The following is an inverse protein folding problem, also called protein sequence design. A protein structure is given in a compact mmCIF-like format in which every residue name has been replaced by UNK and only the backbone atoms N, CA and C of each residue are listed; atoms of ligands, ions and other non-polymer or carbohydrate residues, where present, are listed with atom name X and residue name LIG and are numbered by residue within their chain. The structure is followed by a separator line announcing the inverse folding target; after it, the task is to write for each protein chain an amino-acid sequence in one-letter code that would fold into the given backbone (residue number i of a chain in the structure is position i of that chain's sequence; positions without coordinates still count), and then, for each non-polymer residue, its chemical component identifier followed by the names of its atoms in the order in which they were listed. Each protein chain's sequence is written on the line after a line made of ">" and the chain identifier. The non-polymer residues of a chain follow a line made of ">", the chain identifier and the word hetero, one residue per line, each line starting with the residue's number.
data_IF_888861506006
#
_entry.id   IF_888861506006
#
_cell.length_a   1.000
_cell.length_b   1.000
_cell.length_c   1.000
_cell.angle_alpha   90.00
_cell.angle_beta   90.00
_cell.angle_gamma   90.00
#
_symmetry.space_group_name_H-M   'P 1'
#
loop_
_entity.id
_entity.type
_entity.pdbx_description
1 polymer ?
#
# COMPACT_ATOMS: atom_id res chain seq x y z
N UNK A 1 51.59 -53.47 -53.89
CA UNK A 1 50.82 -54.26 -54.63
C UNK A 1 49.29 -53.38 -54.96
N UNK A 2 49.28 -52.49 -55.33
CA UNK A 2 47.89 -51.96 -55.99
C UNK A 2 46.78 -52.48 -56.86
N UNK A 3 46.09 -52.94 -55.54
CA UNK A 3 44.62 -54.17 -56.54
C UNK A 3 44.50 -53.33 -57.85
N UNK A 4 44.64 -54.32 -58.94
CA UNK A 4 44.36 -54.25 -60.37
C UNK A 4 43.28 -53.79 -60.79
N UNK A 5 41.99 -53.63 -59.68
CA UNK A 5 41.04 -53.15 -59.56
C UNK A 5 41.16 -51.44 -59.72
N UNK A 6 41.95 -51.29 -59.01
CA UNK A 6 42.40 -49.66 -58.26
C UNK A 6 42.49 -48.86 -59.74
N UNK A 7 43.36 -49.58 -60.41
CA UNK A 7 44.16 -48.87 -61.46
C UNK A 7 43.52 -49.19 -63.06
N UNK A 8 42.34 -49.93 -63.00
CA UNK A 8 41.27 -49.70 -63.64
C UNK A 8 40.10 -48.84 -63.48
N UNK A 9 39.50 -48.39 -62.39
CA UNK A 9 38.55 -47.85 -61.95
C UNK A 9 39.37 -45.95 -61.24
N UNK A 10 40.52 -46.28 -61.28
CA UNK A 10 40.99 -44.55 -60.62
C UNK A 10 40.15 -43.11 -61.16
N UNK A 11 40.04 -43.63 -63.15
CA UNK A 11 38.86 -42.50 -63.15
C UNK A 11 38.05 -42.24 -62.88
N UNK A 12 36.83 -43.37 -62.69
CA UNK A 12 35.58 -43.62 -62.05
C UNK A 12 36.09 -42.60 -60.75
N UNK A 13 36.61 -42.77 -60.14
CA UNK A 13 36.89 -42.73 -58.34
C UNK A 13 37.34 -41.28 -58.39
N UNK A 14 38.04 -40.50 -59.11
CA UNK A 14 38.61 -39.47 -59.42
C UNK A 14 37.71 -38.15 -59.66
N UNK A 15 36.51 -39.10 -60.77
CA UNK A 15 35.49 -38.26 -61.17
C UNK A 15 34.50 -37.64 -59.78
N UNK A 16 34.49 -39.03 -59.12
CA UNK A 16 33.57 -39.40 -57.98
C UNK A 16 33.64 -38.19 -57.09
N UNK A 17 34.89 -38.29 -56.38
CA UNK A 17 35.90 -37.38 -55.62
C UNK A 17 35.74 -35.94 -55.90
N UNK A 18 35.96 -35.44 -57.18
CA UNK A 18 35.88 -34.03 -58.04
C UNK A 18 34.17 -33.47 -57.57
N UNK A 19 33.19 -34.32 -57.73
CA UNK A 19 31.61 -34.59 -57.89
C UNK A 19 31.07 -34.18 -56.21
N UNK A 20 31.73 -35.18 -55.19
CA UNK A 20 31.38 -35.00 -53.91
C UNK A 20 32.03 -33.89 -53.02
N UNK A 21 33.24 -33.57 -53.65
CA UNK A 21 34.19 -32.05 -53.26
C UNK A 21 33.43 -30.84 -53.73
N UNK A 22 33.20 -31.14 -54.72
CA UNK A 22 31.57 -29.99 -55.90
C UNK A 22 30.71 -29.39 -54.57
N UNK A 23 30.04 -30.96 -54.81
CA UNK A 23 28.53 -31.15 -53.30
C UNK A 23 28.94 -30.40 -52.26
N UNK A 24 29.35 -31.32 -51.65
CA UNK A 24 30.06 -30.98 -50.02
C UNK A 24 30.54 -29.10 -50.17
N UNK A 25 31.31 -28.65 -50.72
CA UNK A 25 31.71 -27.59 -50.76
C UNK A 25 30.20 -26.51 -51.33
N UNK A 26 29.86 -26.84 -51.82
CA UNK A 26 28.65 -26.31 -52.75
C UNK A 26 27.63 -25.83 -50.97
N UNK A 27 27.22 -27.09 -50.59
CA UNK A 27 26.43 -27.04 -49.41
C UNK A 27 27.05 -26.25 -48.09
N UNK A 28 28.35 -26.28 -48.51
CA UNK A 28 29.20 -26.22 -47.04
C UNK A 28 29.06 -24.37 -47.34
N UNK A 29 29.01 -23.68 -48.13
CA UNK A 29 28.99 -22.64 -48.54
C UNK A 29 27.76 -22.28 -48.16
N UNK A 30 26.63 -22.58 -49.05
CA UNK A 30 25.35 -22.19 -48.51
C UNK A 30 24.52 -22.02 -47.41
N UNK A 31 25.07 -23.29 -46.76
CA UNK A 31 24.40 -23.45 -45.06
C UNK A 31 25.16 -22.41 -44.19
N UNK A 32 27.01 -22.14 -44.27
CA UNK A 32 27.14 -20.92 -43.93
C UNK A 32 26.29 -20.09 -44.14
N UNK A 33 26.17 -18.88 -45.36
CA UNK A 33 25.54 -17.99 -45.98
C UNK A 33 24.42 -18.19 -45.32
N UNK A 34 23.52 -18.93 -45.19
CA UNK A 34 22.21 -19.40 -44.55
C UNK A 34 22.38 -19.04 -43.19
N UNK A 35 23.46 -19.71 -42.40
CA UNK A 35 23.27 -19.29 -41.53
C UNK A 35 23.65 -17.95 -40.64
N UNK A 36 24.61 -17.68 -41.26
CA UNK A 36 25.15 -16.07 -41.13
C UNK A 36 23.76 -15.13 -41.04
N UNK A 37 23.16 -14.98 -42.55
CA UNK A 37 21.84 -14.38 -42.81
C UNK A 37 20.74 -14.26 -41.70
N UNK A 38 20.75 -15.66 -41.04
CA UNK A 38 19.38 -15.74 -40.32
C UNK A 38 20.08 -15.66 -38.60
N UNK A 39 21.63 -15.62 -38.52
CA UNK A 39 22.16 -14.84 -37.29
C UNK A 39 22.42 -13.74 -37.56
N UNK A 40 22.52 -12.63 -38.17
CA UNK A 40 22.04 -11.76 -38.79
C UNK A 40 20.66 -11.15 -38.26
N UNK A 41 19.46 -11.71 -38.75
CA UNK A 41 18.19 -11.51 -38.11
C UNK A 41 17.60 -11.79 -37.33
N UNK A 42 18.01 -12.38 -36.51
CA UNK A 42 17.99 -13.14 -35.04
C UNK A 42 18.21 -11.76 -34.28
N UNK A 43 19.57 -11.76 -34.26
CA UNK A 43 20.64 -10.58 -33.81
C UNK A 43 19.70 -9.23 -34.02
N UNK A 44 19.01 -9.34 -35.09
CA UNK A 44 18.48 -7.32 -35.19
C UNK A 44 17.30 -7.26 -34.23
N UNK A 45 16.36 -8.50 -34.57
CA UNK A 45 14.77 -8.96 -33.71
C UNK A 45 15.42 -9.07 -32.67
N UNK A 46 16.48 -10.09 -31.80
CA UNK A 46 16.68 -9.63 -30.27
C UNK A 46 16.66 -8.33 -29.83
N UNK A 47 17.63 -7.49 -30.59
CA UNK A 47 17.70 -5.91 -30.67
C UNK A 47 16.33 -5.00 -30.41
N UNK A 48 15.85 -4.96 -31.62
CA UNK A 48 14.09 -4.81 -31.14
C UNK A 48 13.58 -4.94 -30.42
N UNK A 49 13.06 -6.11 -30.26
CA UNK A 49 12.94 -6.92 -28.79
C UNK A 49 12.89 -6.22 -27.92
N UNK A 50 14.38 -6.05 -27.43
CA UNK A 50 14.80 -5.55 -26.18
C UNK A 50 14.43 -4.30 -25.79
N UNK A 51 14.63 -3.41 -27.19
CA UNK A 51 14.58 -2.07 -27.08
C UNK A 51 12.66 -1.48 -27.03
N UNK A 52 12.17 -1.89 -27.29
CA UNK A 52 10.63 -2.62 -27.03
C UNK A 52 10.59 -2.92 -25.33
N UNK A 53 10.95 -3.84 -24.92
CA UNK A 53 10.49 -4.33 -23.48
C UNK A 53 11.36 -3.14 -22.94
N UNK A 54 12.33 -3.01 -22.86
CA UNK A 54 12.80 -1.54 -22.49
C UNK A 54 12.12 -0.08 -22.69
N UNK A 55 11.76 0.20 -23.59
CA UNK A 55 10.46 1.02 -23.55
C UNK A 55 9.14 0.57 -22.68
N UNK A 56 8.29 -0.42 -22.18
CA UNK A 56 7.18 -1.12 -22.39
C UNK A 56 7.89 -0.84 -20.51
N UNK A 57 9.24 -0.71 -19.84
CA UNK A 57 9.65 -1.22 -18.86
C UNK A 57 9.49 0.36 -18.34
N UNK A 58 10.40 1.25 -18.74
CA UNK A 58 9.81 2.38 -18.46
C UNK A 58 8.46 3.16 -18.36
N UNK A 59 7.14 2.82 -19.60
CA UNK A 59 5.85 3.37 -19.46
C UNK A 59 5.70 2.89 -18.29
N UNK A 60 5.43 1.16 -17.76
CA UNK A 60 4.91 0.68 -16.78
C UNK A 60 5.61 1.16 -15.16
N UNK A 61 7.32 1.54 -15.13
CA UNK A 61 7.12 2.03 -14.13
C UNK A 61 6.95 3.90 -13.84
N UNK A 62 7.02 4.41 -14.73
CA UNK A 62 6.25 5.76 -14.84
C UNK A 62 4.43 5.63 -14.48
N UNK A 63 4.01 4.76 -14.71
CA UNK A 63 2.77 4.54 -14.29
C UNK A 63 2.56 3.95 -12.78
N UNK A 64 3.24 3.03 -12.65
CA UNK A 64 3.40 2.92 -11.53
C UNK A 64 3.99 3.76 -10.22
N UNK A 65 4.70 4.68 -10.61
CA UNK A 65 5.74 5.97 -9.82
C UNK A 65 4.38 7.03 -9.78
N UNK A 66 3.15 7.07 -10.57
CA UNK A 66 1.89 8.22 -11.18
C UNK A 66 1.24 7.27 -9.49
N UNK A 67 0.73 6.05 -9.48
CA UNK A 67 -0.16 5.68 -9.02
C UNK A 67 0.22 5.61 -7.60
N UNK A 68 1.73 5.01 -6.86
CA UNK A 68 2.04 5.38 -6.04
C UNK A 68 2.14 6.77 -5.15
N UNK A 69 2.80 8.26 -6.38
CA UNK A 69 2.74 9.40 -5.61
C UNK A 69 0.95 9.64 -5.39
N UNK A 70 -0.04 9.24 -5.99
CA UNK A 70 -1.31 9.72 -5.55
C UNK A 70 -1.37 8.93 -4.17
N UNK A 71 -1.13 7.76 -3.86
CA UNK A 71 -1.56 6.98 -2.48
C UNK A 71 -0.47 7.66 -1.48
N UNK A 72 0.63 8.21 -1.78
CA UNK A 72 1.46 9.08 -0.72
C UNK A 72 1.14 10.16 -0.27
N UNK A 73 0.25 10.58 -1.39
CA UNK A 73 -0.44 12.23 -1.44
C UNK A 73 -1.41 11.99 0.28
N UNK A 74 -2.44 10.70 -0.29
CA UNK A 74 -3.59 10.33 0.43
C UNK A 74 -3.20 9.53 1.95
N UNK A 75 -1.88 8.89 2.06
CA UNK A 75 -1.25 8.60 3.19
C UNK A 75 -1.29 10.13 3.83
N UNK A 76 -0.69 11.46 3.80
CA UNK A 76 0.03 12.24 3.89
C UNK A 76 -1.20 12.86 5.21
N UNK A 77 -2.31 12.96 3.70
CA UNK A 77 -3.52 13.69 4.29
C UNK A 77 -4.28 13.28 5.54
N UNK A 78 -4.85 11.56 5.58
CA UNK A 78 -4.94 10.73 6.56
C UNK A 78 -4.03 11.13 7.95
N UNK A 79 -2.54 11.01 7.69
CA UNK A 79 -1.89 11.63 8.89
C UNK A 79 -2.09 12.93 9.76
N UNK A 80 -2.34 13.99 8.67
CA UNK A 80 -2.73 14.82 9.37
C UNK A 80 -4.36 14.94 9.51
N UNK A 81 -4.98 14.39 9.12
CA UNK A 81 -6.50 14.12 9.54
C UNK A 81 -6.71 13.57 11.55
N UNK A 82 -5.69 12.74 11.34
CA UNK A 82 -5.84 11.45 12.03
C UNK A 82 -5.10 12.57 13.21
N UNK A 83 -4.16 13.24 13.22
CA UNK A 83 -3.11 13.93 14.05
C UNK A 83 -4.28 15.15 14.69
N UNK A 84 -5.36 15.58 13.35
CA UNK A 84 -6.05 16.72 13.66
C UNK A 84 -7.30 16.26 14.65
N UNK A 85 -7.69 15.15 14.34
CA UNK A 85 -8.83 14.45 15.29
C UNK A 85 -8.33 14.18 16.64
N UNK A 86 -6.62 13.81 16.67
CA UNK A 86 -5.79 13.44 18.15
C UNK A 86 -6.05 14.84 18.84
N UNK A 87 -5.78 16.11 18.68
CA UNK A 87 -5.66 17.07 19.04
C UNK A 87 -7.50 17.57 19.30
N UNK A 88 -8.05 17.50 18.88
CA UNK A 88 -9.37 17.50 18.51
C UNK A 88 -10.03 17.03 20.06
N UNK A 89 -9.84 15.54 20.21
CA UNK A 89 -10.29 14.71 21.48
C UNK A 89 -9.03 15.23 22.60
N UNK A 90 -8.40 15.94 22.22
CA UNK A 90 -7.04 16.59 23.82
C UNK A 90 -7.81 17.69 24.14
N UNK A 91 -8.40 18.55 23.20
CA UNK A 91 -8.54 19.74 23.43
C UNK A 91 -10.65 19.88 24.17
N UNK A 92 -11.40 18.62 23.84
CA UNK A 92 -12.47 17.90 24.22
C UNK A 92 -12.43 17.60 25.42
N UNK A 93 -11.06 16.59 26.09
CA UNK A 93 -10.20 16.55 27.19
C UNK A 93 -10.12 17.45 28.10
N UNK A 94 -9.48 18.48 27.44
CA UNK A 94 -9.07 19.37 28.68
C UNK A 94 -10.21 20.06 29.52
N UNK A 95 -11.41 20.07 28.22
CA UNK A 95 -12.61 21.11 28.67
C UNK A 95 -13.31 20.50 29.50
N UNK A 96 -13.38 18.80 29.26
CA UNK A 96 -14.20 18.07 30.06
C UNK A 96 -13.72 18.03 31.58
N UNK A 97 -12.24 17.83 31.77
CA UNK A 97 -11.44 18.30 33.06
C UNK A 97 -12.06 19.03 34.04
N UNK A 98 -11.48 20.33 32.94
CA UNK A 98 -12.19 21.77 33.61
C UNK A 98 -13.79 21.65 34.04
N UNK A 99 -14.46 21.46 33.42
CA UNK A 99 -16.10 21.04 33.70
C UNK A 99 -16.09 19.93 35.29
N UNK A 100 -15.45 18.79 34.70
CA UNK A 100 -15.58 18.11 36.20
C UNK A 100 -15.03 18.49 37.55
N UNK A 101 -13.74 19.55 37.60
CA UNK A 101 -13.91 20.13 38.46
C UNK A 101 -14.99 21.56 38.85
N UNK A 102 -15.30 21.76 38.15
CA UNK A 102 -16.84 22.50 38.54
C UNK A 102 -17.84 22.21 39.13
N UNK A 103 -18.06 20.93 38.29
CA UNK A 103 -19.09 19.70 39.02
C UNK A 103 -18.74 19.85 40.33
N UNK A 104 -17.69 19.15 40.42
CA UNK A 104 -17.14 18.50 42.27
C UNK A 104 -17.35 19.51 43.12
N UNK A 105 -17.05 20.85 42.44
CA UNK A 105 -16.78 22.06 43.51
C UNK A 105 -18.47 22.15 43.92
N UNK A 106 -18.91 22.69 43.04
CA UNK A 106 -20.51 22.67 43.42
C UNK A 106 -21.22 21.35 43.75
N UNK A 107 -20.92 20.29 43.94
CA UNK A 107 -21.29 19.16 44.20
C UNK A 107 -21.09 19.17 45.90
N UNK A 108 -19.58 19.52 46.14
CA UNK A 108 -19.09 19.59 47.59
C UNK A 108 -19.95 20.76 48.28
N UNK A 109 -19.81 21.64 47.66
CA UNK A 109 -20.91 22.87 48.35
C UNK A 109 -21.91 22.28 48.61
N UNK A 110 -23.27 22.00 47.78
CA UNK A 110 -23.98 21.33 48.32
C UNK A 110 -24.09 20.41 49.45
N UNK A 111 -23.28 20.10 49.18
CA UNK A 111 -23.30 18.83 50.49
C UNK A 111 -22.81 19.30 51.88
N UNK A 112 -21.67 20.14 51.57
CA UNK A 112 -21.78 21.06 53.13
C UNK A 112 -23.02 21.81 53.62
N UNK A 113 -23.73 22.20 52.50
CA UNK A 113 -25.00 23.09 52.73
C UNK A 113 -26.01 22.17 53.33
N UNK A 114 -26.24 21.19 52.72
CA UNK A 114 -26.97 20.19 53.15
C UNK A 114 -27.05 19.39 54.74
N UNK A 115 -25.93 19.42 54.45
CA UNK A 115 -25.22 18.94 56.52
C UNK A 115 -25.49 20.38 57.19
N UNK A 116 -25.53 21.34 56.65
CA UNK A 116 -25.70 22.63 57.51
C UNK A 116 -26.71 22.73 57.91
N UNK A 117 -27.81 22.52 56.98
CA UNK A 117 -29.45 22.96 56.90
C UNK A 117 -30.24 21.63 57.74
N UNK A 118 -29.22 20.48 57.43
CA UNK A 118 -29.80 19.28 57.92
C UNK A 118 -29.34 18.49 59.50
N UNK A 119 -28.61 19.64 59.88
CA UNK A 119 -28.21 19.61 61.55
C UNK A 119 -29.17 19.69 62.61
N UNK A 120 -30.26 20.26 62.53
CA UNK A 120 -31.42 20.11 63.21
C UNK A 120 -32.69 18.39 63.00
N UNK A 121 -32.40 17.79 61.96
CA UNK A 121 -33.23 16.72 61.74
C UNK A 121 -33.10 15.56 62.18
N UNK A 122 -33.23 15.49 63.48
CA UNK A 122 -33.45 13.51 64.20
C UNK A 122 -34.13 12.68 63.21
N UNK A 123 -32.68 11.84 62.48
CA UNK A 123 -33.04 10.95 61.69
C UNK A 123 -32.46 10.99 60.00
N UNK A 124 -31.60 11.82 60.16
CA UNK A 124 -30.48 11.86 58.83
C UNK A 124 -29.42 10.77 58.98
N UNK A 125 -28.96 9.64 58.84
CA UNK A 125 -27.91 8.96 58.94
C UNK A 125 -26.50 9.26 57.96
N UNK A 126 -25.71 9.70 59.40
CA UNK A 126 -24.40 10.76 58.60
C UNK A 126 -23.92 9.63 57.50
N UNK A 127 -24.15 8.84 56.79
CA UNK A 127 -23.56 7.69 55.50
C UNK A 127 -23.90 7.55 54.31
N UNK A 128 -25.21 8.80 54.54
CA UNK A 128 -25.79 8.95 52.88
C UNK A 128 -24.70 9.79 51.70
N UNK A 129 -24.25 9.31 50.55
CA UNK A 129 -23.50 10.12 49.77
C UNK A 129 -24.92 10.86 49.44
N UNK A 130 -24.29 12.33 49.34
CA UNK A 130 -24.85 13.37 48.83
C UNK A 130 -25.26 13.01 47.47
N UNK A 131 -26.43 13.55 47.03
CA UNK A 131 -26.96 13.50 45.69
C UNK A 131 -26.18 14.26 44.86
N UNK A 132 -26.24 15.21 45.24
CA UNK A 132 -24.85 15.84 44.56
C UNK A 132 -23.76 15.73 43.84
N UNK A 133 -22.91 14.63 44.44
CA UNK A 133 -22.24 14.12 44.96
C UNK A 133 -22.06 12.62 43.67
N UNK A 134 -23.16 11.89 44.26
CA UNK A 134 -23.16 10.82 42.64
C UNK A 134 -23.70 11.43 41.39
N UNK A 135 -24.13 12.38 41.45
CA UNK A 135 -24.38 13.51 39.95
C UNK A 135 -23.14 13.42 39.19
N UNK A 136 -22.30 14.34 40.03
CA UNK A 136 -20.88 14.59 39.65
C UNK A 136 -20.69 13.46 39.17
N UNK A 137 -20.22 12.63 39.66
CA UNK A 137 -19.53 11.38 39.42
C UNK A 137 -20.04 10.51 38.40
N UNK A 138 -21.47 10.39 38.13
CA UNK A 138 -22.51 9.91 37.46
C UNK A 138 -21.98 10.47 35.75
N UNK A 139 -22.30 12.08 35.75
CA UNK A 139 -21.45 13.20 35.02
C UNK A 139 -20.08 12.95 34.43
N UNK A 140 -19.15 12.99 35.21
CA UNK A 140 -17.65 12.25 34.87
C UNK A 140 -17.52 10.72 33.65
N UNK A 141 -18.13 10.04 34.39
CA UNK A 141 -18.58 8.66 33.56
C UNK A 141 -18.81 8.59 32.67
N UNK A 142 -19.85 9.35 32.55
CA UNK A 142 -20.71 9.44 31.42
C UNK A 142 -20.09 10.59 30.30
N UNK A 143 -19.30 11.49 30.46
CA UNK A 143 -19.00 12.33 29.51
C UNK A 143 -16.89 11.30 29.31
N UNK A 144 -16.73 10.69 30.31
CA UNK A 144 -15.54 10.33 29.71
C UNK A 144 -15.94 9.38 28.74
N UNK A 145 -16.83 8.04 29.09
CA UNK A 145 -17.54 6.76 28.10
C UNK A 145 -17.75 7.69 26.69
N UNK A 146 -18.62 8.98 26.40
CA UNK A 146 -18.68 9.56 25.81
C UNK A 146 -17.45 10.58 24.72
N UNK A 147 -16.64 10.66 24.92
CA UNK A 147 -15.48 10.87 24.73
C UNK A 147 -14.29 9.96 23.94
N UNK A 148 -14.51 8.84 24.75
CA UNK A 148 -14.17 7.35 24.40
C UNK A 148 -14.16 7.01 22.42
N UNK A 149 -15.83 6.98 22.86
CA UNK A 149 -16.66 6.42 21.67
C UNK A 149 -16.77 7.26 20.51
N UNK A 150 -16.02 8.96 21.16
CA UNK A 150 -16.21 10.12 20.11
C UNK A 150 -14.84 9.72 19.39
N UNK A 151 -13.63 9.94 20.22
CA UNK A 151 -12.55 9.43 19.23
C UNK A 151 -12.61 8.20 18.71
N UNK A 152 -12.78 6.66 18.94
CA UNK A 152 -13.13 6.10 18.24
C UNK A 152 -13.70 5.94 16.94
N UNK A 153 -14.82 7.21 17.11
CA UNK A 153 -15.70 6.99 16.15
C UNK A 153 -15.21 7.92 14.84
N UNK A 154 -14.35 9.19 15.38
CA UNK A 154 -13.22 10.59 14.68
C UNK A 154 -12.40 9.55 13.93
N UNK A 155 -11.67 8.45 14.42
CA UNK A 155 -10.42 8.20 14.05
C UNK A 155 -10.91 6.84 12.68
N UNK A 156 -12.01 6.20 13.33
CA UNK A 156 -12.59 5.12 12.55
C UNK A 156 -13.17 5.62 10.91
N UNK A 157 -13.67 6.89 11.16
CA UNK A 157 -13.67 8.28 10.26
C UNK A 157 -12.84 8.40 9.38
N UNK A 158 -12.16 8.67 10.08
CA UNK A 158 -10.43 9.13 9.22
C UNK A 158 -9.51 8.14 8.49
N UNK A 159 -9.54 6.99 8.99
CA UNK A 159 -9.23 5.99 8.48
C UNK A 159 -9.83 5.46 7.44
N UNK A 160 -11.66 5.39 7.32
CA UNK A 160 -12.74 5.25 6.80
C UNK A 160 -12.86 6.05 4.88
N UNK A 161 -12.19 7.63 5.18
CA UNK A 161 -12.24 8.08 3.94
C UNK A 161 -10.68 7.99 3.36
N UNK A 162 -9.75 7.34 3.89
CA UNK A 162 -8.67 6.94 3.65
C UNK A 162 -8.75 6.14 2.74
N UNK A 163 -9.65 5.24 2.96
CA UNK A 163 -10.29 4.49 2.38
C UNK A 163 -10.43 4.25 1.00
N UNK A 164 -11.87 5.13 1.06
CA UNK A 164 -12.17 5.28 -0.13
C UNK A 164 -11.33 6.31 -0.94
N UNK A 165 -10.77 7.32 -0.68
CA UNK A 165 -9.70 7.80 -1.67
C UNK A 165 -8.89 7.18 -2.16
N UNK A 166 -8.06 6.25 -1.32
CA UNK A 166 -6.85 5.34 -1.76
C UNK A 166 -7.86 4.03 -2.83
N UNK A 167 -9.32 3.96 -2.69
CA UNK A 167 -9.99 3.01 -3.70
C UNK A 167 -10.22 4.05 -5.07
N UNK A 168 -10.60 5.04 -4.68
CA UNK A 168 -10.71 6.15 -5.77
C UNK A 168 -9.71 6.36 -6.94
N UNK A 169 -8.45 6.55 -6.14
CA UNK A 169 -7.81 6.97 -6.80
C UNK A 169 -6.96 5.78 -7.71
N UNK A 170 -7.21 4.64 -7.36
CA UNK A 170 -6.88 2.74 -8.17
C UNK A 170 -8.44 2.87 -9.25
N UNK A 171 -9.66 3.00 -8.85
CA UNK A 171 -10.74 2.48 -9.35
C UNK A 171 -11.21 3.43 -10.71
N UNK A 172 -10.38 4.77 -10.77
CA UNK A 172 -10.63 6.11 -11.68
C UNK A 172 -9.48 5.58 -12.60
N UNK A 173 -9.67 4.88 -14.08
CA UNK A 173 -8.97 4.92 -15.31
C UNK A 173 -8.12 6.47 -15.30
N UNK A 174 -7.13 6.43 -16.07
CA UNK A 174 -6.39 7.70 -16.17
C UNK A 174 -7.22 8.97 -17.44
N UNK A 175 -7.08 10.00 -17.14
CA UNK A 175 -7.79 10.71 -17.56
C UNK A 175 -6.66 10.53 -19.58
N UNK A 176 -7.73 10.14 -20.58
CA UNK A 176 -6.28 10.36 -21.78
C UNK A 176 -6.58 11.51 -22.40
#
# INVERSE_FOLDING_TARGET
>A
MIPAWFRSHWRVLLVALILGGAFFSGSWHGTRQANTAWALKWKQRDADDATELAKRQVEAREEEQRRQGEVDEIRKQARQQLAGVQADADRARAASRGLHDRADKLAKQLEERERACGAGTTGRGETETSGAVLLADLFRRADERAGELAREADEARARGLACEAAYGSIATPPKR
#
